data_IF_590522744067
#
_entry.id   IF_590522744067
#
_cell.length_a   1.000
_cell.length_b   1.000
_cell.length_c   1.000
_cell.angle_alpha   90.00
_cell.angle_beta   90.00
_cell.angle_gamma   90.00
#
_symmetry.space_group_name_H-M   'P 1'
#
loop_
_entity.id
_entity.type
_entity.pdbx_description
1 polymer ?
#
# COMPACT_ATOMS: atom_id res chain seq x y z
N UNK A 1 118.34 -84.63 96.46
CA UNK A 1 118.12 -86.17 96.81
C UNK A 1 119.49 -86.17 95.59
N UNK A 2 120.35 -86.50 96.12
CA UNK A 2 120.90 -87.59 96.26
C UNK A 2 121.31 -88.60 95.16
N UNK A 3 122.79 -88.79 95.43
CA UNK A 3 123.65 -90.24 95.83
C UNK A 3 122.87 -91.05 95.12
N UNK A 4 123.63 -92.26 94.54
CA UNK A 4 124.80 -93.10 95.48
C UNK A 4 125.27 -94.03 94.67
N UNK A 5 126.87 -94.32 94.97
CA UNK A 5 127.19 -95.41 94.86
C UNK A 5 127.94 -96.26 93.72
N UNK A 6 128.98 -96.41 93.78
CA UNK A 6 130.09 -97.16 93.61
C UNK A 6 129.53 -98.48 93.47
N UNK A 7 130.62 -99.95 92.91
CA UNK A 7 131.15 -100.85 93.53
C UNK A 7 132.94 -101.04 93.32
N UNK A 8 133.35 -101.84 93.77
CA UNK A 8 134.69 -101.94 93.56
C UNK A 8 134.49 -103.43 93.16
N UNK A 9 135.86 -104.37 92.55
CA UNK A 9 135.90 -105.44 92.41
C UNK A 9 137.38 -105.79 91.45
N UNK A 10 138.30 -106.21 92.64
CA UNK A 10 139.32 -106.99 92.35
C UNK A 10 139.21 -108.41 92.56
N UNK A 11 139.68 -109.57 91.94
CA UNK A 11 140.12 -110.55 92.74
C UNK A 11 141.75 -110.91 91.93
N UNK A 12 142.84 -110.72 92.27
CA UNK A 12 143.01 -112.12 93.46
C UNK A 12 143.19 -113.18 93.01
N UNK A 13 144.81 -114.09 93.20
CA UNK A 13 145.09 -115.58 92.89
C UNK A 13 145.41 -115.91 91.77
N UNK A 14 146.53 -116.43 91.87
CA UNK A 14 147.49 -116.99 92.30
C UNK A 14 149.17 -117.72 91.58
N UNK A 15 149.90 -117.80 92.28
CA UNK A 15 150.70 -119.14 92.19
C UNK A 15 152.02 -118.82 93.12
N UNK A 16 151.93 -119.69 94.39
CA UNK A 16 152.38 -119.73 95.65
C UNK A 16 152.82 -121.50 95.16
N UNK A 17 154.46 -121.75 95.27
CA UNK A 17 154.83 -122.67 95.75
C UNK A 17 156.23 -122.08 96.39
N UNK A 18 156.01 -122.55 97.92
CA UNK A 18 156.43 -123.18 98.61
C UNK A 18 157.72 -123.55 98.89
N UNK A 19 158.45 -123.59 99.84
CA UNK A 19 160.06 -124.23 100.50
C UNK A 19 160.16 -123.29 102.13
N UNK A 20 159.69 -123.46 102.73
CA UNK A 20 160.09 -123.44 104.70
C UNK A 20 160.62 -124.46 104.85
N UNK A 21 162.07 -124.19 104.98
CA UNK A 21 162.66 -125.66 105.54
C UNK A 21 162.17 -125.37 107.05
N UNK A 22 161.41 -126.73 107.91
CA UNK A 22 161.39 -127.03 108.68
C UNK A 22 162.41 -127.52 109.52
N UNK A 23 162.28 -126.65 110.99
CA UNK A 23 162.77 -126.82 111.70
C UNK A 23 162.79 -128.33 111.91
N UNK A 24 163.61 -129.41 112.14
CA UNK A 24 163.08 -130.61 112.72
C UNK A 24 164.55 -130.68 113.78
N UNK A 25 163.67 -130.98 115.21
CA UNK A 25 164.41 -131.30 116.39
C UNK A 25 164.93 -132.20 116.51
N UNK A 26 166.10 -132.51 117.67
CA UNK A 26 166.19 -133.54 118.64
C UNK A 26 167.62 -134.40 117.81
N UNK A 27 168.64 -134.80 118.51
CA UNK A 27 168.35 -135.65 119.64
C UNK A 27 170.05 -135.24 120.81
N UNK A 28 169.45 -134.64 121.92
CA UNK A 28 170.64 -134.70 123.19
C UNK A 28 170.89 -136.33 123.75
N UNK A 29 172.15 -137.13 122.96
CA UNK A 29 172.49 -138.07 123.10
C UNK A 29 173.55 -138.70 124.68
N UNK A 30 173.40 -138.78 125.86
CA UNK A 30 173.86 -139.00 126.79
C UNK A 30 174.42 -140.03 126.32
N UNK A 31 175.72 -140.23 127.25
CA UNK A 31 176.69 -141.42 127.11
C UNK A 31 176.29 -142.67 127.96
N UNK A 32 175.54 -143.77 127.80
CA UNK A 32 175.97 -144.92 128.39
C UNK A 32 177.33 -145.86 128.40
N UNK A 33 177.25 -146.00 129.50
CA UNK A 33 178.37 -146.46 130.03
C UNK A 33 179.48 -148.07 128.98
N UNK A 34 180.57 -148.38 128.86
CA UNK A 34 181.31 -149.91 128.82
C UNK A 34 181.34 -150.22 127.49
N UNK A 35 182.62 -150.30 127.27
CA UNK A 35 183.37 -151.92 126.58
C UNK A 35 183.34 -152.80 125.54
N UNK A 36 183.92 -152.80 124.82
CA UNK A 36 183.97 -153.15 123.59
C UNK A 36 183.59 -155.36 123.87
N UNK A 37 183.16 -155.60 122.74
CA UNK A 37 183.56 -156.56 121.82
C UNK A 37 182.81 -157.76 120.63
N UNK A 38 182.89 -157.86 119.68
CA UNK A 38 182.24 -158.44 118.82
C UNK A 38 181.07 -158.98 117.68
N UNK A 39 180.81 -158.68 116.79
CA UNK A 39 179.20 -158.93 115.99
C UNK A 39 179.74 -158.63 114.54
N UNK A 40 180.07 -159.89 113.73
CA UNK A 40 180.17 -160.08 112.39
C UNK A 40 178.57 -160.61 111.83
N UNK A 41 177.56 -160.61 112.38
CA UNK A 41 175.87 -160.80 112.40
C UNK A 41 175.08 -160.41 111.51
N UNK A 42 175.20 -159.08 112.25
CA UNK A 42 173.89 -158.31 111.73
C UNK A 42 173.94 -157.44 110.52
N UNK A 43 174.94 -157.68 109.55
CA UNK A 43 175.06 -157.29 108.29
C UNK A 43 173.97 -157.66 107.02
N UNK A 44 173.74 -159.57 107.67
CA UNK A 44 172.82 -160.44 106.80
C UNK A 44 171.39 -159.83 106.58
N UNK A 45 170.73 -159.71 108.30
CA UNK A 45 170.10 -159.11 108.48
C UNK A 45 169.25 -157.69 107.64
N UNK A 46 170.11 -157.13 107.49
CA UNK A 46 169.75 -155.90 106.87
C UNK A 46 169.35 -155.78 104.72
N UNK A 47 170.23 -156.83 104.56
CA UNK A 47 170.39 -157.10 102.91
C UNK A 47 168.62 -157.25 102.78
N UNK A 48 167.92 -157.94 103.34
CA UNK A 48 166.33 -158.55 103.24
C UNK A 48 165.42 -157.26 103.74
N UNK A 49 165.54 -156.68 104.60
CA UNK A 49 164.81 -155.62 104.69
C UNK A 49 165.02 -154.40 103.52
N UNK A 50 165.71 -154.14 103.02
CA UNK A 50 166.36 -153.59 101.79
C UNK A 50 165.32 -153.94 101.01
N UNK A 51 165.75 -155.52 100.65
CA UNK A 51 164.24 -156.02 99.37
C UNK A 51 162.74 -156.03 99.65
N UNK A 52 162.25 -155.69 100.88
CA UNK A 52 161.14 -155.49 101.19
C UNK A 52 160.64 -153.93 101.11
N UNK A 53 161.50 -153.01 100.77
CA UNK A 53 161.23 -151.78 101.04
C UNK A 53 161.23 -151.45 99.32
N UNK A 54 161.67 -152.18 98.78
CA UNK A 54 161.70 -151.64 97.13
C UNK A 54 160.45 -152.02 96.68
N UNK A 55 160.01 -153.85 97.11
CA UNK A 55 158.92 -153.84 96.31
C UNK A 55 157.80 -153.30 96.42
N UNK A 56 157.63 -152.68 97.91
CA UNK A 56 156.31 -151.43 98.17
C UNK A 56 156.29 -150.20 97.19
N UNK A 57 157.70 -149.86 96.73
CA UNK A 57 157.91 -148.82 95.80
C UNK A 57 157.22 -149.23 94.44
N UNK A 58 157.68 -150.24 93.92
CA UNK A 58 157.33 -150.91 92.57
C UNK A 58 155.30 -151.08 92.35
N UNK A 59 154.84 -150.93 93.86
CA UNK A 59 153.14 -151.12 93.58
C UNK A 59 152.66 -149.92 93.62
N UNK A 60 153.59 -149.18 94.89
CA UNK A 60 153.24 -147.49 94.24
C UNK A 60 152.85 -146.99 92.85
N UNK A 61 154.34 -147.01 92.26
CA UNK A 61 154.97 -146.52 90.82
C UNK A 61 153.76 -147.10 90.07
N UNK A 62 153.65 -148.85 90.13
CA UNK A 62 152.55 -149.64 89.31
C UNK A 62 150.85 -148.86 89.34
N UNK A 63 150.43 -148.39 90.85
CA UNK A 63 149.38 -147.81 91.16
C UNK A 63 148.98 -146.05 89.98
N UNK A 64 150.01 -145.25 90.29
CA UNK A 64 150.57 -144.49 90.08
C UNK A 64 150.19 -144.17 88.35
N UNK A 65 151.03 -144.99 87.81
CA UNK A 65 150.81 -145.71 86.37
C UNK A 65 149.57 -146.04 85.93
N UNK A 66 148.85 -146.21 87.00
CA UNK A 66 147.62 -146.67 86.36
C UNK A 66 146.29 -145.74 86.40
N UNK A 67 146.72 -144.86 86.80
CA UNK A 67 145.72 -143.59 86.48
C UNK A 67 146.53 -143.03 85.28
N UNK A 68 145.46 -143.19 84.60
CA UNK A 68 145.80 -142.82 83.39
C UNK A 68 145.63 -141.25 82.57
N UNK A 69 146.96 -140.68 83.04
CA UNK A 69 147.26 -139.34 83.06
C UNK A 69 146.66 -138.47 81.78
N UNK A 70 146.88 -139.58 80.47
CA UNK A 70 145.92 -139.80 79.06
C UNK A 70 144.72 -138.81 79.31
N UNK A 71 143.90 -139.88 79.98
CA UNK A 71 142.08 -139.06 80.33
C UNK A 71 141.78 -137.94 80.82
N UNK A 72 142.75 -137.74 81.93
CA UNK A 72 142.50 -136.21 82.58
C UNK A 72 142.87 -135.29 81.76
N UNK A 73 143.69 -135.51 80.98
CA UNK A 73 144.26 -134.32 80.07
C UNK A 73 143.55 -134.15 79.17
N UNK A 74 143.04 -134.66 78.31
CA UNK A 74 141.66 -134.97 77.46
C UNK A 74 140.52 -134.35 77.91
N UNK A 75 140.02 -135.02 79.26
CA UNK A 75 139.18 -134.02 79.82
C UNK A 75 139.47 -132.32 80.15
N UNK A 76 140.60 -132.04 80.60
CA UNK A 76 141.05 -130.37 80.85
C UNK A 76 140.68 -130.03 79.43
N UNK A 77 141.59 -130.27 77.96
CA UNK A 77 141.58 -130.09 76.56
C UNK A 77 139.68 -130.01 76.59
N UNK A 78 139.12 -130.87 76.55
CA UNK A 78 137.53 -130.31 76.57
C UNK A 78 136.99 -129.60 77.39
N UNK A 79 137.14 -129.37 78.18
CA UNK A 79 136.35 -128.14 79.12
C UNK A 79 137.52 -127.13 78.73
N UNK A 80 138.71 -126.89 78.43
CA UNK A 80 138.86 -125.48 78.05
C UNK A 80 138.99 -124.69 76.58
N UNK A 81 138.42 -126.25 75.32
CA UNK A 81 137.56 -125.79 74.41
C UNK A 81 136.15 -125.49 74.61
N UNK A 82 135.53 -126.16 75.57
CA UNK A 82 133.88 -125.52 75.57
C UNK A 82 133.91 -124.47 76.15
N UNK A 83 135.19 -124.06 77.18
CA UNK A 83 134.70 -122.51 77.66
C UNK A 83 135.36 -121.43 77.08
N UNK A 84 136.33 -121.84 75.90
CA UNK A 84 136.62 -121.24 74.96
C UNK A 84 135.33 -120.69 73.50
N UNK A 85 134.66 -122.13 73.70
CA UNK A 85 133.42 -121.87 72.49
C UNK A 85 132.16 -121.09 73.56
N UNK A 86 131.90 -121.29 75.00
CA UNK A 86 130.94 -120.66 75.61
C UNK A 86 131.43 -118.86 75.69
N UNK A 87 132.97 -118.88 75.92
CA UNK A 87 133.29 -117.75 75.68
C UNK A 87 133.11 -116.76 74.47
N UNK A 88 133.66 -117.51 73.33
CA UNK A 88 132.82 -116.80 72.22
C UNK A 88 131.56 -117.06 71.86
N UNK A 89 130.72 -117.85 72.44
CA UNK A 89 129.26 -117.44 72.20
C UNK A 89 128.92 -116.50 72.74
N UNK A 90 129.33 -116.07 73.99
CA UNK A 90 128.88 -114.97 74.90
C UNK A 90 129.48 -113.89 74.27
N UNK A 91 130.38 -113.28 73.77
CA UNK A 91 130.68 -112.09 73.15
C UNK A 91 129.88 -112.19 71.53
N UNK A 92 129.63 -113.07 70.90
CA UNK A 92 128.55 -113.27 69.62
C UNK A 92 127.22 -112.93 70.29
N UNK A 93 126.50 -113.39 71.14
CA UNK A 93 125.70 -112.76 71.60
C UNK A 93 125.67 -111.36 72.48
N UNK A 94 126.80 -110.79 72.97
CA UNK A 94 126.91 -109.66 73.36
C UNK A 94 126.90 -108.22 72.32
N UNK A 95 127.87 -108.72 70.94
CA UNK A 95 127.72 -108.06 69.92
C UNK A 95 126.72 -107.69 69.05
N UNK A 96 125.50 -108.81 68.98
CA UNK A 96 124.01 -108.96 68.54
C UNK A 96 123.01 -108.40 69.66
N UNK A 97 122.93 -108.42 71.10
CA UNK A 97 122.85 -107.51 72.05
C UNK A 97 122.82 -105.71 71.87
N UNK A 98 124.45 -105.87 71.41
CA UNK A 98 124.78 -104.46 71.49
C UNK A 98 124.08 -103.45 70.11
N UNK A 99 123.86 -104.21 69.03
CA UNK A 99 124.08 -104.04 67.71
C UNK A 99 122.48 -103.75 67.77
N UNK A 100 121.63 -104.97 68.07
CA UNK A 100 119.93 -104.54 67.95
C UNK A 100 119.68 -103.55 69.12
N UNK A 101 120.14 -103.10 70.39
CA UNK A 101 120.50 -102.25 71.30
C UNK A 101 120.32 -100.79 70.24
N UNK A 102 121.65 -100.73 69.52
CA UNK A 102 121.94 -99.26 69.31
C UNK A 102 121.03 -99.04 67.96
N UNK A 103 120.04 -100.09 67.28
CA UNK A 103 119.64 -100.21 66.03
C UNK A 103 118.20 -99.79 66.60
N UNK A 104 117.89 -100.21 67.61
CA UNK A 104 116.77 -99.72 68.50
C UNK A 104 116.24 -98.40 68.86
N UNK A 105 117.55 -97.90 69.43
CA UNK A 105 117.65 -96.36 69.92
C UNK A 105 118.12 -95.18 68.89
N UNK A 106 118.34 -96.21 67.60
CA UNK A 106 118.99 -95.17 66.22
C UNK A 106 116.64 -95.02 65.81
N UNK A 107 116.19 -96.57 65.80
CA UNK A 107 114.88 -96.58 65.16
C UNK A 107 114.05 -95.26 66.24
N UNK A 108 114.11 -95.87 67.54
CA UNK A 108 113.24 -94.91 68.21
C UNK A 108 113.73 -93.29 68.34
N UNK A 109 114.92 -92.79 67.89
CA UNK A 109 115.08 -91.56 67.96
C UNK A 109 114.98 -91.05 66.35
N UNK A 110 114.60 -91.68 65.51
CA UNK A 110 114.43 -91.31 63.74
C UNK A 110 112.71 -91.25 64.35
N UNK A 111 111.92 -92.25 64.88
CA UNK A 111 110.61 -91.62 65.43
C UNK A 111 110.39 -90.96 65.85
N UNK A 112 111.11 -90.56 66.92
CA UNK A 112 110.69 -89.12 68.03
C UNK A 112 111.02 -88.05 66.59
N UNK A 113 112.31 -87.75 65.87
CA UNK A 113 112.31 -86.79 65.01
C UNK A 113 111.33 -86.63 64.22
N UNK A 114 110.62 -87.94 63.56
CA UNK A 114 109.31 -87.91 62.62
C UNK A 114 108.32 -87.28 63.56
N UNK A 115 107.48 -87.78 64.56
CA UNK A 115 106.35 -87.00 65.70
C UNK A 115 106.53 -85.78 66.05
N UNK A 116 107.83 -85.55 66.25
CA UNK A 116 108.72 -84.10 66.64
C UNK A 116 108.07 -83.18 65.11
N UNK A 117 108.39 -83.62 64.41
CA UNK A 117 108.39 -82.77 62.75
C UNK A 117 106.93 -82.46 62.68
N UNK A 118 106.27 -83.82 62.87
CA UNK A 118 104.49 -84.21 62.24
C UNK A 118 103.82 -83.11 63.27
N UNK A 119 104.75 -82.63 64.85
CA UNK A 119 103.86 -81.76 65.21
C UNK A 119 103.89 -80.23 65.27
N UNK A 120 105.36 -80.19 65.00
CA UNK A 120 105.54 -78.67 64.39
C UNK A 120 104.79 -78.60 62.90
N UNK A 121 104.54 -79.35 61.97
CA UNK A 121 103.88 -78.98 60.83
C UNK A 121 102.45 -78.79 61.41
N UNK A 122 101.81 -79.79 61.97
CA UNK A 122 100.45 -79.95 62.05
C UNK A 122 100.24 -78.24 63.11
N UNK A 123 100.78 -77.86 64.06
CA UNK A 123 100.94 -76.69 64.71
C UNK A 123 101.18 -75.47 63.94
N UNK A 124 101.90 -75.60 63.19
CA UNK A 124 102.11 -74.54 61.47
C UNK A 124 100.54 -74.53 60.93
N UNK A 125 100.13 -75.49 60.74
CA UNK A 125 98.47 -75.73 60.18
C UNK A 125 97.45 -75.08 60.82
N UNK A 126 97.73 -75.32 61.80
CA UNK A 126 96.07 -75.19 62.69
C UNK A 126 96.73 -73.60 63.00
N UNK A 127 97.65 -73.37 63.08
CA UNK A 127 97.36 -71.42 63.02
C UNK A 127 97.15 -71.08 61.92
N UNK A 128 97.95 -71.30 60.90
CA UNK A 128 97.46 -70.86 59.65
C UNK A 128 95.94 -70.98 59.25
N UNK A 129 95.03 -71.68 59.47
CA UNK A 129 93.75 -72.49 59.67
C UNK A 129 93.12 -71.54 60.55
N UNK A 130 93.64 -71.38 61.46
CA UNK A 130 92.75 -70.26 62.18
C UNK A 130 93.17 -68.65 62.25
N UNK A 131 94.14 -68.50 61.74
CA UNK A 131 94.50 -66.94 61.12
C UNK A 131 93.05 -66.90 60.16
N UNK A 132 92.91 -67.77 59.21
CA UNK A 132 92.23 -67.99 57.73
C UNK A 132 90.34 -67.57 58.65
N UNK A 133 90.33 -68.60 59.22
CA UNK A 133 89.30 -68.22 59.81
C UNK A 133 88.62 -66.92 60.33
N UNK A 134 90.06 -66.67 60.85
CA UNK A 134 89.22 -65.32 62.23
C UNK A 134 89.18 -64.00 60.89
N UNK A 135 90.06 -64.53 59.84
CA UNK A 135 90.09 -63.18 58.83
C UNK A 135 88.59 -63.43 58.45
N UNK A 136 87.89 -64.39 57.78
CA UNK A 136 86.93 -64.61 57.61
C UNK A 136 85.94 -64.66 58.04
N UNK A 137 85.90 -64.95 59.42
CA UNK A 137 84.97 -64.46 60.22
C UNK A 137 85.22 -62.85 60.42
N UNK A 138 85.86 -61.85 60.58
CA UNK A 138 85.73 -60.67 60.35
C UNK A 138 85.44 -59.85 59.40
N UNK A 139 86.07 -60.25 57.93
CA UNK A 139 85.36 -59.98 56.95
C UNK A 139 84.11 -60.31 56.85
N UNK A 140 83.60 -61.14 56.82
CA UNK A 140 82.06 -61.36 56.58
C UNK A 140 81.25 -60.28 57.73
N UNK A 141 81.57 -60.58 59.31
CA UNK A 141 80.87 -59.70 60.45
C UNK A 141 81.10 -58.01 59.84
N UNK A 142 81.91 -57.39 58.72
CA UNK A 142 82.30 -56.11 58.23
C UNK A 142 81.26 -56.31 57.15
N UNK A 143 81.14 -56.60 56.56
CA UNK A 143 80.61 -57.30 55.15
C UNK A 143 78.53 -57.33 55.46
N UNK A 144 78.54 -58.05 56.69
CA UNK A 144 77.18 -58.09 57.14
C UNK A 144 76.94 -56.85 57.96
N UNK A 145 77.23 -55.84 58.51
CA UNK A 145 77.10 -54.61 58.97
C UNK A 145 77.09 -53.35 57.76
N UNK A 146 77.72 -53.65 56.84
CA UNK A 146 77.64 -52.75 55.77
C UNK A 146 76.72 -53.13 55.22
N UNK A 147 76.20 -54.53 54.99
CA UNK A 147 74.56 -54.42 53.98
C UNK A 147 73.68 -54.24 55.33
N UNK A 148 73.98 -54.53 55.88
CA UNK A 148 72.65 -53.98 57.55
C UNK A 148 72.52 -52.63 56.89
N UNK A 149 73.33 -51.79 57.21
CA UNK A 149 73.17 -50.26 57.19
C UNK A 149 72.96 -49.65 55.98
N UNK A 150 73.18 -50.38 54.58
CA UNK A 150 72.73 -49.93 53.60
C UNK A 150 71.55 -50.44 53.17
N UNK A 151 70.77 -51.54 53.62
CA UNK A 151 69.25 -51.97 53.43
C UNK A 151 68.65 -50.95 54.21
N UNK A 152 68.81 -50.76 55.85
CA UNK A 152 68.21 -49.56 56.63
C UNK A 152 67.85 -48.51 55.95
N UNK A 153 69.43 -47.50 55.79
CA UNK A 153 69.21 -46.78 54.63
C UNK A 153 68.35 -46.64 53.41
N UNK A 154 67.84 -47.66 52.91
CA UNK A 154 67.23 -47.48 51.57
C UNK A 154 66.03 -47.54 52.11
N UNK A 155 65.79 -48.72 52.77
CA UNK A 155 64.45 -48.61 53.24
C UNK A 155 63.60 -47.51 54.11
N UNK A 156 64.49 -46.24 54.82
CA UNK A 156 64.34 -45.12 55.15
C UNK A 156 64.08 -44.56 54.53
N UNK A 157 64.92 -44.28 53.17
CA UNK A 157 65.00 -42.89 51.93
C UNK A 157 63.30 -43.57 51.45
N UNK A 158 63.07 -44.95 50.91
CA UNK A 158 62.38 -44.98 49.93
C UNK A 158 60.90 -44.77 51.23
N UNK A 159 61.26 -45.27 52.33
CA UNK A 159 59.87 -44.86 52.92
C UNK A 159 59.51 -43.28 53.43
N UNK A 160 60.14 -42.60 53.32
CA UNK A 160 60.28 -40.69 53.30
C UNK A 160 59.97 -40.50 51.78
N UNK A 161 60.85 -40.86 50.82
CA UNK A 161 60.09 -40.95 49.41
C UNK A 161 58.59 -41.18 49.15
N UNK A 162 57.90 -42.14 49.78
CA UNK A 162 56.15 -42.77 49.49
C UNK A 162 55.41 -41.75 50.47
N UNK A 163 56.18 -41.43 51.61
CA UNK A 163 55.38 -40.51 52.83
C UNK A 163 54.80 -39.50 51.48
N UNK A 164 56.34 -38.33 51.22
CA UNK A 164 56.36 -37.03 50.51
C UNK A 164 55.70 -36.91 48.87
N UNK A 165 55.76 -38.19 48.50
CA UNK A 165 54.71 -39.03 46.87
C UNK A 165 53.55 -39.06 47.40
N UNK A 166 53.15 -38.95 48.58
CA UNK A 166 51.66 -39.05 49.18
C UNK A 166 51.00 -38.39 49.56
N UNK A 167 51.65 -38.04 50.14
CA UNK A 167 51.47 -36.19 50.62
C UNK A 167 51.10 -35.06 49.38
N UNK A 168 51.55 -35.16 48.50
CA UNK A 168 52.17 -34.57 47.28
C UNK A 168 50.81 -34.44 46.38
N UNK A 169 50.30 -36.24 46.26
CA UNK A 169 48.71 -36.45 45.99
C UNK A 169 47.83 -36.23 46.19
N UNK A 170 48.01 -36.22 47.39
CA UNK A 170 47.14 -35.92 48.50
C UNK A 170 46.78 -34.57 48.63
N UNK A 171 47.72 -33.17 48.26
CA UNK A 171 47.57 -32.28 48.13
C UNK A 171 47.03 -31.39 46.67
N UNK A 172 47.36 -32.17 45.66
CA UNK A 172 46.89 -32.03 44.22
C UNK A 172 45.17 -32.62 44.40
N UNK A 173 44.92 -33.58 44.85
CA UNK A 173 43.60 -33.84 44.76
C UNK A 173 42.58 -33.16 45.38
N UNK A 174 43.56 -32.64 46.54
CA UNK A 174 42.34 -31.67 47.21
C UNK A 174 42.27 -30.53 46.54
N UNK A 175 43.56 -29.54 45.86
CA UNK A 175 43.67 -28.73 45.42
C UNK A 175 42.54 -28.71 44.18
N UNK A 176 42.38 -30.48 43.31
CA UNK A 176 41.65 -30.14 42.24
C UNK A 176 40.00 -29.97 42.66
N UNK A 177 39.63 -30.83 43.55
CA UNK A 177 38.81 -30.73 44.05
C UNK A 177 38.33 -29.46 44.67
N UNK A 178 38.85 -28.61 45.27
CA UNK A 178 38.88 -27.02 45.62
C UNK A 178 37.80 -26.48 44.17
N UNK A 179 38.83 -26.24 43.14
CA UNK A 179 39.00 -26.34 42.01
C UNK A 179 37.66 -26.30 40.95
N UNK A 180 37.77 -27.54 41.14
CA UNK A 180 36.21 -28.03 40.60
C UNK A 180 34.99 -27.99 41.32
N UNK A 181 35.19 -27.64 42.64
CA UNK A 181 33.86 -26.86 43.53
C UNK A 181 33.50 -25.45 42.97
N UNK A 182 34.88 -24.68 43.12
CA UNK A 182 34.53 -23.07 42.51
C UNK A 182 33.82 -23.32 41.07
N UNK A 183 34.65 -23.91 40.37
CA UNK A 183 34.41 -23.96 38.81
C UNK A 183 32.74 -24.21 38.59
N UNK A 184 31.92 -25.19 39.41
CA UNK A 184 30.89 -26.06 39.60
C UNK A 184 29.70 -24.66 40.25
N UNK A 185 30.58 -23.71 41.34
CA UNK A 185 30.15 -22.89 41.68
C UNK A 185 29.60 -21.63 40.57
N UNK A 186 30.63 -21.73 40.09
CA UNK A 186 30.98 -20.13 39.26
C UNK A 186 29.83 -20.68 38.20
N UNK A 187 29.70 -21.92 37.48
CA UNK A 187 28.66 -22.18 36.50
C UNK A 187 27.27 -22.11 37.00
N UNK A 188 26.90 -22.87 37.97
CA UNK A 188 25.59 -22.43 38.60
C UNK A 188 25.52 -20.88 38.38
N UNK A 189 25.94 -20.14 38.66
CA UNK A 189 25.79 -18.75 39.45
C UNK A 189 25.45 -18.02 38.04
N UNK A 190 26.58 -18.38 37.17
CA UNK A 190 26.26 -17.90 35.48
C UNK A 190 24.97 -18.26 35.27
N UNK A 191 24.78 -19.99 35.40
CA UNK A 191 23.50 -19.98 34.61
C UNK A 191 22.00 -19.62 35.12
N UNK A 192 22.50 -19.06 36.56
CA UNK A 192 21.21 -18.75 37.46
C UNK A 192 20.84 -16.99 36.72
N UNK A 193 22.07 -16.25 36.63
CA UNK A 193 22.02 -15.04 36.27
C UNK A 193 21.45 -14.88 34.60
N UNK A 194 22.03 -15.67 34.04
CA UNK A 194 21.23 -15.62 32.56
C UNK A 194 20.42 -15.63 32.17
N UNK A 195 19.58 -17.19 32.79
CA UNK A 195 18.52 -17.70 33.11
C UNK A 195 17.50 -16.04 33.58
N UNK A 196 18.06 -15.20 34.66
CA UNK A 196 17.06 -14.10 35.04
C UNK A 196 16.91 -13.13 33.88
N UNK A 197 18.26 -12.64 33.37
CA UNK A 197 18.56 -11.24 32.75
C UNK A 197 17.55 -12.17 31.48
N UNK A 198 17.27 -13.46 30.54
CA UNK A 198 16.62 -13.78 29.83
C UNK A 198 15.29 -13.72 30.12
N UNK A 199 14.68 -13.88 31.49
CA UNK A 199 13.47 -13.73 31.69
C UNK A 199 12.78 -12.37 32.19
N UNK A 200 13.25 -11.72 32.68
CA UNK A 200 13.60 -9.99 32.30
C UNK A 200 13.77 -9.61 30.78
N UNK A 201 14.38 -10.22 29.89
CA UNK A 201 13.83 -9.60 28.66
C UNK A 201 12.94 -9.54 28.40
N UNK A 202 12.65 -10.91 28.46
CA UNK A 202 11.39 -11.17 27.49
C UNK A 202 9.94 -10.57 28.14
N UNK A 203 10.02 -10.68 29.16
CA UNK A 203 8.69 -9.84 30.22
C UNK A 203 8.65 -8.39 29.30
N UNK A 204 10.02 -7.54 29.17
CA UNK A 204 10.32 -6.54 28.50
C UNK A 204 9.41 -6.63 26.90
N UNK A 205 10.18 -7.08 26.77
CA UNK A 205 9.54 -7.55 24.94
C UNK A 205 7.94 -7.73 25.24
N UNK A 206 7.76 -8.52 25.90
CA UNK A 206 6.10 -8.99 25.50
C UNK A 206 5.27 -7.55 26.40
N UNK A 207 5.44 -6.74 27.24
CA UNK A 207 5.13 -5.41 27.66
C UNK A 207 4.98 -4.12 26.44
N UNK A 208 6.56 -4.39 25.81
CA UNK A 208 6.13 -3.45 24.90
C UNK A 208 5.00 -3.87 23.86
N UNK A 209 5.51 -5.23 23.13
CA UNK A 209 4.51 -6.11 22.40
C UNK A 209 3.10 -5.28 22.56
N UNK A 210 2.46 -5.70 23.93
CA UNK A 210 1.49 -5.28 24.81
C UNK A 210 0.80 -3.65 24.59
N UNK A 211 1.67 -2.91 24.98
CA UNK A 211 1.85 -1.39 24.68
C UNK A 211 1.70 -0.67 23.14
N UNK A 212 2.64 -1.78 22.72
CA UNK A 212 2.18 -1.12 20.78
C UNK A 212 0.65 -1.39 20.29
N UNK A 213 0.46 -2.63 20.45
CA UNK A 213 -0.74 -3.10 20.34
C UNK A 213 -2.21 -2.52 21.04
N UNK A 214 -1.91 -1.92 22.00
CA UNK A 214 -2.70 -1.01 22.44
C UNK A 214 -3.28 -0.10 21.61
N UNK A 215 -1.86 1.12 21.91
CA UNK A 215 -1.60 2.72 21.18
C UNK A 215 -2.17 2.31 19.97
N UNK A 216 -2.03 0.98 19.01
CA UNK A 216 -2.24 0.96 17.34
C UNK A 216 -3.80 1.36 17.04
N UNK A 217 -4.26 0.26 18.27
CA UNK A 217 -5.89 -0.32 18.54
C UNK A 217 -6.27 1.22 18.76
N UNK A 218 -5.94 2.19 19.96
CA UNK A 218 -6.25 3.43 20.13
C UNK A 218 -6.52 4.35 19.12
N UNK A 219 -5.30 4.21 18.73
CA UNK A 219 -4.83 5.43 17.07
C UNK A 219 -6.04 4.55 16.09
N UNK A 220 -6.06 3.37 16.19
CA UNK A 220 -7.27 3.18 14.91
C UNK A 220 -8.77 3.37 15.29
N UNK A 221 -9.16 3.12 16.48
CA UNK A 221 -10.52 3.78 16.82
C UNK A 221 -10.37 5.67 16.82
N UNK A 222 -9.18 6.38 17.08
CA UNK A 222 -9.33 7.20 16.70
C UNK A 222 -9.73 8.03 15.36
N UNK A 223 -8.90 6.81 14.36
CA UNK A 223 -8.98 7.43 12.95
C UNK A 223 -10.60 6.88 12.46
N UNK A 224 -11.02 5.79 13.03
CA UNK A 224 -12.41 5.38 12.78
C UNK A 224 -13.80 6.30 13.04
N UNK A 225 -13.35 7.08 14.40
CA UNK A 225 -14.16 8.74 14.51
C UNK A 225 -14.12 9.47 13.77
N UNK A 226 -12.77 9.68 13.64
CA UNK A 226 -12.31 11.31 13.13
C UNK A 226 -12.91 11.21 11.29
N UNK A 227 -13.19 9.81 10.75
CA UNK A 227 -13.80 9.15 9.41
C UNK A 227 -15.23 9.22 9.67
N UNK A 228 -15.89 8.95 10.48
CA UNK A 228 -17.38 8.69 10.42
C UNK A 228 -18.14 10.46 11.10
N UNK A 229 -17.31 10.91 12.05
CA UNK A 229 -17.36 12.74 12.09
C UNK A 229 -17.38 13.75 10.90
N UNK A 230 -16.58 13.22 9.97
CA UNK A 230 -16.05 13.83 8.92
C UNK A 230 -17.20 13.52 7.85
N UNK A 231 -17.95 12.10 7.68
CA UNK A 231 -18.53 11.82 6.66
C UNK A 231 -20.38 12.51 7.42
N UNK A 232 -20.53 12.89 8.68
CA UNK A 232 -21.77 13.02 9.12
C UNK A 232 -21.59 14.98 8.89
N UNK A 233 -20.20 15.23 8.84
CA UNK A 233 -20.38 16.87 8.39
C UNK A 233 -20.67 16.96 7.24
N UNK A 234 -19.96 16.14 6.06
CA UNK A 234 -19.99 16.52 4.87
C UNK A 234 -21.24 16.34 4.22
N UNK A 235 -22.19 14.95 4.74
CA UNK A 235 -23.64 15.02 4.69
C UNK A 235 -24.77 15.90 5.09
N UNK A 236 -24.40 16.89 6.39
CA UNK A 236 -24.72 17.86 6.89
C UNK A 236 -24.75 19.02 6.01
N UNK A 237 -23.42 19.19 5.26
CA UNK A 237 -22.97 20.54 4.81
C UNK A 237 -23.50 20.31 3.09
N UNK A 238 -23.37 19.23 2.49
CA UNK A 238 -24.47 18.32 1.31
C UNK A 238 -25.73 19.24 1.54
N UNK A 239 -26.56 18.60 2.96
CA UNK A 239 -28.28 18.77 2.99
C UNK A 239 -28.59 20.81 3.13
N UNK A 240 -27.50 20.98 4.03
CA UNK A 240 -27.68 22.65 3.54
C UNK A 240 -27.71 22.84 2.53
N UNK A 241 -26.20 22.54 1.67
CA UNK A 241 -26.06 23.54 0.34
C UNK A 241 -27.75 22.88 -0.37
N UNK A 242 -28.15 21.75 -0.62
CA UNK A 242 -29.36 21.23 -1.31
C UNK A 242 -30.53 22.08 -0.82
N UNK A 243 -30.67 22.17 0.77
CA UNK A 243 -31.48 23.15 0.97
C UNK A 243 -31.48 24.77 0.57
N UNK A 244 -30.65 25.29 0.47
CA UNK A 244 -30.37 26.94 -0.25
C UNK A 244 -30.13 26.73 -1.37
N UNK A 245 -30.07 25.50 -2.26
CA UNK A 245 -30.22 25.40 -4.00
C UNK A 245 -31.80 25.74 -3.67
N UNK A 246 -32.74 24.76 -3.17
CA UNK A 246 -33.98 24.81 -3.58
C UNK A 246 -34.48 26.09 -3.11
N UNK A 247 -34.44 26.79 -1.75
CA UNK A 247 -34.70 27.68 -1.15
C UNK A 247 -34.43 29.07 -2.24
N UNK A 248 -32.98 29.34 -2.34
CA UNK A 248 -33.09 30.15 -3.63
C UNK A 248 -33.30 29.83 -4.79
N UNK A 249 -34.11 28.59 -5.44
CA UNK A 249 -34.65 28.89 -6.65
C UNK A 249 -36.42 29.03 -6.28
N UNK A 250 -36.73 28.58 -5.17
CA UNK A 250 -38.25 29.36 -4.91
C UNK A 250 -38.06 30.61 -4.80
N UNK A 251 -37.26 31.64 -4.05
CA UNK A 251 -37.18 32.65 -4.15
C UNK A 251 -37.15 33.37 -5.26
N UNK A 252 -36.44 32.28 -6.62
CA UNK A 252 -36.37 33.11 -7.66
C UNK A 252 -37.59 33.02 -8.14
N UNK A 253 -38.51 32.18 -8.53
CA UNK A 253 -40.36 31.81 -8.64
C UNK A 253 -40.82 32.34 -8.18
N UNK A 254 -40.72 32.71 -7.05
CA UNK A 254 -41.71 33.63 -6.04
C UNK A 254 -41.87 35.15 -6.70
N UNK A 255 -40.52 35.49 -6.50
CA UNK A 255 -39.90 37.13 -7.73
C UNK A 255 -40.48 37.24 -8.57
N UNK A 256 -40.65 36.25 -9.47
CA UNK A 256 -40.84 35.97 -11.03
C UNK A 256 -42.51 36.33 -10.82
N UNK A 257 -43.16 35.28 -10.05
CA UNK A 257 -44.43 35.62 -10.28
C UNK A 257 -45.14 36.36 -9.67
N UNK A 258 -44.31 37.20 -8.63
CA UNK A 258 -45.00 38.74 -8.28
C UNK A 258 -44.72 39.73 -9.04
N UNK A 259 -43.69 39.76 -9.70
CA UNK A 259 -43.54 40.36 -10.87
C UNK A 259 -44.25 40.54 -12.30
N UNK A 260 -44.64 39.06 -12.47
CA UNK A 260 -45.88 39.03 -14.09
C UNK A 260 -47.14 39.53 -13.00
N UNK A 261 -47.29 39.13 -12.17
CA UNK A 261 -48.96 39.45 -10.98
C UNK A 261 -48.80 41.32 -10.50
N UNK A 262 -48.03 41.76 -10.73
CA UNK A 262 -47.58 43.30 -10.61
C UNK A 262 -47.91 44.00 -12.08
N UNK A 263 -47.22 43.17 -13.08
CA UNK A 263 -47.64 43.55 -14.44
C UNK A 263 -48.90 43.44 -15.07
N UNK A 264 -49.39 42.35 -14.74
CA UNK A 264 -50.89 41.67 -15.39
C UNK A 264 -52.15 42.77 -14.71
N UNK A 265 -51.62 43.10 -13.10
CA UNK A 265 -52.12 43.63 -12.45
C UNK A 265 -52.50 45.32 -12.92
N UNK A 266 -51.17 45.66 -13.28
CA UNK A 266 -50.87 47.65 -14.13
C UNK A 266 -51.65 47.32 -15.15
N UNK A 267 -51.34 46.33 -16.26
CA UNK A 267 -52.24 46.07 -17.58
C UNK A 267 -53.61 46.23 -17.28
N UNK A 268 -54.28 45.61 -16.61
CA UNK A 268 -55.78 44.92 -16.09
C UNK A 268 -56.54 46.56 -15.27
N UNK A 269 -55.44 47.70 -14.88
CA UNK A 269 -55.96 48.34 -14.32
C UNK A 269 -56.11 49.88 -15.62
N UNK A 270 -55.02 49.84 -16.22
CA UNK A 270 -54.88 50.61 -17.49
C UNK A 270 -56.23 50.21 -18.71
N UNK A 271 -56.10 49.15 -19.05
CA UNK A 271 -57.59 48.30 -19.67
C UNK A 271 -58.85 48.47 -19.49
N UNK A 272 -58.85 48.25 -18.02
CA UNK A 272 -60.65 49.34 -17.20
C UNK A 272 -60.31 50.92 -17.21
N UNK A 273 -59.45 51.54 -17.10
CA UNK A 273 -59.23 52.73 -17.09
C UNK A 273 -59.49 53.31 -18.82
N UNK A 274 -58.91 52.44 -19.59
CA UNK A 274 -59.15 52.55 -21.02
C UNK A 274 -60.76 52.18 -21.78
N UNK A 275 -61.25 51.32 -20.74
CA UNK A 275 -62.49 51.16 -21.17
C UNK A 275 -63.83 52.08 -20.98
N UNK A 276 -63.36 52.30 -18.99
CA UNK A 276 -64.00 53.47 -19.22
C UNK A 276 -64.08 54.72 -19.30
N UNK A 277 -62.80 55.37 -19.89
CA UNK A 277 -63.08 56.19 -20.71
C UNK A 277 -63.75 56.48 -22.25
N UNK A 278 -63.74 54.98 -22.71
CA UNK A 278 -64.42 54.64 -23.81
C UNK A 278 -65.72 54.71 -23.58
N UNK A 279 -66.19 54.15 -22.54
CA UNK A 279 -67.82 54.15 -22.12
C UNK A 279 -67.99 55.67 -21.98
N UNK A 280 -66.91 56.51 -21.08
CA UNK A 280 -67.42 57.79 -21.15
C UNK A 280 -67.58 58.45 -22.59
N UNK A 281 -66.69 58.17 -23.53
CA UNK A 281 -66.86 59.13 -25.00
C UNK A 281 -68.28 58.01 -25.67
N UNK A 282 -68.53 57.14 -25.17
CA UNK A 282 -69.60 56.60 -26.05
C UNK A 282 -71.01 56.95 -25.22
N UNK A 283 -71.35 57.57 -24.19
CA UNK A 283 -71.94 58.44 -23.94
C UNK A 283 -72.37 59.47 -23.84
N UNK A 284 -71.03 60.55 -24.14
CA UNK A 284 -70.93 61.54 -24.79
C UNK A 284 -71.29 61.35 -25.92
N UNK A 285 -71.11 60.79 -27.07
CA UNK A 285 -71.27 60.77 -28.42
C UNK A 285 -72.85 60.69 -28.31
N UNK A 286 -73.56 59.28 -27.49
CA UNK A 286 -74.76 59.04 -27.77
C UNK A 286 -75.57 60.11 -27.33
N UNK A 287 -75.24 61.21 -26.57
CA UNK A 287 -75.80 62.18 -25.80
C UNK A 287 -75.72 63.53 -26.53
N UNK A 288 -74.53 63.40 -27.45
CA UNK A 288 -74.97 64.96 -28.27
C UNK A 288 -75.60 64.41 -29.76
N UNK A 289 -75.42 63.20 -29.96
CA UNK A 289 -76.41 62.10 -31.11
C UNK A 289 -78.23 62.59 -30.52
N UNK A 290 -78.12 62.15 -29.55
CA UNK A 290 -79.61 62.41 -29.27
C UNK A 290 -80.19 63.88 -28.73
N UNK A 291 -78.84 64.82 -28.63
CA UNK A 291 -79.40 66.37 -28.42
C UNK A 291 -79.50 66.44 -29.81
N UNK A 292 -78.89 66.02 -30.70
CA UNK A 292 -78.76 67.06 -32.33
C UNK A 292 -79.79 66.06 -32.77
N UNK A 293 -80.62 64.81 -32.45
CA UNK A 293 -81.83 64.18 -32.79
C UNK A 293 -82.70 65.21 -32.44
N UNK A 294 -82.96 65.33 -30.97
CA UNK A 294 -84.09 66.25 -30.44
C UNK A 294 -83.98 68.00 -30.97
N UNK A 295 -83.04 68.72 -31.56
CA UNK A 295 -82.71 69.45 -31.98
C UNK A 295 -83.20 69.37 -33.36
N UNK A 296 -83.27 68.60 -34.25
CA UNK A 296 -83.56 68.42 -35.47
C UNK A 296 -85.59 68.00 -35.49
N UNK A 297 -85.52 67.19 -34.28
CA UNK A 297 -87.18 67.13 -34.29
C UNK A 297 -87.98 68.42 -34.02
N UNK A 298 -87.24 70.00 -33.23
CA UNK A 298 -88.11 70.64 -32.68
C UNK A 298 -87.51 71.36 -33.68
N UNK A 299 -86.62 71.52 -35.18
CA UNK A 299 -86.86 72.62 -36.09
C UNK A 299 -87.96 71.54 -37.24
N UNK A 300 -88.03 70.20 -36.98
CA UNK A 300 -89.21 69.51 -37.71
C UNK A 300 -90.53 70.70 -36.71
N UNK A 301 -90.61 70.11 -35.98
CA UNK A 301 -91.73 70.67 -35.57
C UNK A 301 -91.75 72.57 -35.61
N UNK A 302 -90.75 72.88 -35.21
CA UNK A 302 -91.26 74.93 -36.03
C UNK A 302 -91.90 75.14 -37.31
N UNK A 303 -90.59 73.78 -38.29
CA UNK A 303 -91.02 73.84 -39.65
C UNK A 303 -92.85 73.59 -39.64
N UNK A 304 -93.35 72.10 -39.49
CA UNK A 304 -94.69 71.76 -39.02
C UNK A 304 -95.43 73.00 -38.67
N UNK A 305 -94.89 73.68 -37.59
CA UNK A 305 -96.07 74.80 -36.98
C UNK A 305 -96.05 75.74 -37.97
N UNK A 306 -94.88 76.77 -38.77
CA UNK A 306 -95.17 77.25 -39.82
C UNK A 306 -96.07 76.47 -40.97
N UNK A 307 -95.34 75.26 -41.63
CA UNK A 307 -96.38 74.54 -42.39
C UNK A 307 -97.93 75.07 -42.27
N UNK A 308 -98.24 74.56 -41.16
CA UNK A 308 -99.46 74.84 -40.41
C UNK A 308 -100.13 76.15 -40.09
N UNK A 309 -99.54 76.57 -39.60
CA UNK A 309 -99.90 78.47 -39.68
C UNK A 309 -100.01 78.95 -40.86
N UNK A 310 -99.07 78.64 -42.03
CA UNK A 310 -99.38 79.19 -43.65
C UNK A 310 -100.36 78.19 -44.20
N UNK A 311 -100.81 77.02 -43.59
CA UNK A 311 -101.91 76.52 -44.25
C UNK A 311 -102.79 76.78 -43.30
N UNK A 312 -103.16 77.49 -42.43
CA UNK A 312 -103.63 78.20 -41.92
C UNK A 312 -104.04 79.77 -42.69
N UNK A 313 -103.26 80.33 -42.84
CA UNK A 313 -103.26 81.90 -43.32
C UNK A 313 -103.62 81.48 -44.54
N UNK A 314 -103.47 80.41 -45.40
CA UNK A 314 -104.24 80.22 -47.15
C UNK A 314 -105.08 80.23 -46.85
N UNK A 315 -106.15 79.07 -45.96
CA UNK A 315 -107.28 78.98 -45.72
C UNK A 315 -108.50 80.45 -45.12
N UNK A 316 -107.37 81.15 -44.19
CA UNK A 316 -108.24 82.44 -44.30
C UNK A 316 -108.25 83.82 -45.49
N UNK A 317 -107.10 83.14 -46.43
CA UNK A 317 -106.73 83.94 -47.80
C UNK A 317 -108.00 83.10 -48.53
N UNK A 318 -108.22 81.90 -48.99
CA UNK A 318 -109.04 80.99 -49.33
C UNK A 318 -110.71 81.50 -48.57
N UNK A 319 -110.45 82.03 -47.61
CA UNK A 319 -112.06 82.55 -47.14
C UNK A 319 -112.35 83.76 -47.64
N UNK A 320 -111.39 84.45 -47.78
CA UNK A 320 -111.41 86.18 -48.51
C UNK A 320 -111.74 85.91 -49.63
N UNK A 321 -111.00 84.71 -50.48
CA UNK A 321 -111.56 84.56 -52.02
C UNK A 321 -113.03 84.09 -52.06
N UNK A 322 -113.41 83.48 -50.99
CA UNK A 322 -114.64 82.59 -51.10
C UNK A 322 -115.97 83.53 -50.65
N UNK A 323 -115.22 84.49 -49.97
CA UNK A 323 -116.33 85.72 -49.81
C UNK A 323 -116.28 86.56 -50.91
N UNK A 324 -115.34 86.50 -51.75
CA UNK A 324 -115.56 87.54 -53.40
C UNK A 324 -116.43 86.91 -54.33
N UNK A 325 -116.72 85.24 -53.88
CA UNK A 325 -117.14 84.05 -54.95
C UNK A 325 -118.61 83.78 -54.29
N UNK A 326 -119.12 84.29 -53.41
CA UNK A 326 -120.48 84.27 -52.75
C UNK A 326 -121.33 85.34 -52.07
N UNK A 327 -120.81 86.47 -52.35
CA UNK A 327 -121.52 87.97 -51.56
C UNK A 327 -121.23 88.95 -51.96
N UNK A 328 -120.48 89.64 -52.98
CA UNK A 328 -120.34 91.19 -53.09
C UNK A 328 -120.41 91.72 -54.76
N UNK A 329 -120.31 91.21 -55.81
CA UNK A 329 -120.29 91.81 -57.06
C UNK A 329 -119.68 91.21 -58.09
N UNK A 330 -120.06 90.77 -59.33
CA UNK A 330 -120.09 91.06 -61.05
C UNK A 330 -120.97 92.04 -61.66
N UNK A 331 -120.68 92.59 -62.80
CA UNK A 331 -122.16 93.26 -62.95
C UNK A 331 -123.00 92.79 -63.86
N UNK A 332 -123.87 93.07 -63.68
CA UNK A 332 -125.00 92.66 -64.39
C UNK A 332 -125.40 92.43 -65.96
N UNK A 333 -124.07 92.65 -66.72
CA UNK A 333 -124.14 92.98 -68.00
C UNK A 333 -123.53 92.06 -69.05
N UNK A 334 -123.17 90.91 -68.58
CA UNK A 334 -122.26 89.42 -69.16
C UNK A 334 -122.88 88.32 -68.87
N UNK A 335 -124.11 88.00 -68.53
CA UNK A 335 -125.12 87.07 -68.22
C UNK A 335 -125.56 86.90 -69.55
N UNK A 336 -126.12 87.89 -70.91
CA UNK A 336 -126.74 87.73 -71.37
C UNK A 336 -125.81 87.28 -72.62
N UNK A 337 -124.34 87.67 -72.68
CA UNK A 337 -123.81 87.44 -73.96
C UNK A 337 -123.56 85.80 -73.82
N UNK A 338 -123.92 85.03 -72.98
CA UNK A 338 -123.22 83.58 -72.93
C UNK A 338 -124.03 82.63 -73.78
N UNK A 339 -125.71 83.43 -74.33
CA UNK A 339 -126.19 82.91 -74.74
C UNK A 339 -126.33 82.59 -76.54
N UNK A 340 -125.25 83.37 -76.95
CA UNK A 340 -124.88 83.48 -78.09
C UNK A 340 -123.32 83.24 -78.59
N UNK A 341 -122.53 83.25 -78.13
CA UNK A 341 -121.45 82.93 -78.32
C UNK A 341 -120.47 82.01 -77.63
N UNK A 342 -119.68 80.80 -78.63
CA UNK A 342 -119.24 79.87 -78.40
C UNK A 342 -118.34 79.41 -78.65
N UNK A 343 -116.86 78.86 -77.92
CA UNK A 343 -115.84 78.28 -78.31
C UNK A 343 -115.91 76.80 -78.60
N UNK A 344 -115.73 76.59 -79.79
CA UNK A 344 -116.41 75.25 -80.40
C UNK A 344 -114.62 74.24 -80.49
N UNK A 345 -114.54 73.19 -80.78
CA UNK A 345 -113.27 72.63 -81.08
C UNK A 345 -113.16 72.28 -82.79
N UNK A 346 -112.81 71.17 -83.30
CA UNK A 346 -112.81 71.41 -85.01
C UNK A 346 -114.50 71.91 -85.95
N UNK A 347 -114.47 72.64 -86.14
CA UNK A 347 -116.03 72.64 -86.86
C UNK A 347 -116.03 72.73 -87.97
N UNK A 348 -116.58 71.96 -88.89
CA UNK A 348 -116.81 71.61 -90.58
C UNK A 348 -115.45 71.12 -91.05
N UNK A 349 -114.35 70.90 -90.21
CA UNK A 349 -113.07 70.59 -90.74
C UNK A 349 -111.88 71.64 -90.45
N UNK A 350 -112.28 72.79 -90.20
CA UNK A 350 -111.21 73.62 -89.12
C UNK A 350 -110.85 73.45 -88.10
N UNK A 351 -109.53 73.46 -87.97
CA UNK A 351 -108.88 73.19 -86.60
C UNK A 351 -109.35 74.16 -85.02
N UNK A 352 -110.01 74.00 -84.62
CA UNK A 352 -110.08 74.75 -83.27
C UNK A 352 -108.97 75.62 -82.42
N UNK A 353 -108.87 75.80 -81.43
CA UNK A 353 -110.77 76.30 -81.21
C UNK A 353 -111.51 77.52 -82.24
N UNK A 354 -112.99 77.67 -81.82
CA UNK A 354 -113.78 78.31 -83.50
C UNK A 354 -114.26 79.29 -82.10
N UNK A 355 -114.88 80.10 -82.83
CA UNK A 355 -115.73 81.30 -81.73
C UNK A 355 -116.84 80.80 -83.21
N UNK A 356 -117.91 80.35 -82.64
CA UNK A 356 -119.05 80.29 -83.25
C UNK A 356 -120.29 81.61 -82.71
N UNK A 357 -120.86 82.07 -83.09
CA UNK A 357 -121.85 83.34 -83.22
C UNK A 357 -123.24 82.36 -83.57
N UNK A 358 -124.09 82.24 -82.41
CA UNK A 358 -125.41 81.56 -82.41
C UNK A 358 -126.40 82.56 -82.82
N UNK A 359 -127.30 82.54 -84.21
CA UNK A 359 -128.96 83.58 -83.80
C UNK A 359 -128.38 84.89 -83.73
N UNK A 360 -127.18 85.61 -84.21
CA UNK A 360 -126.81 87.03 -83.74
C UNK A 360 -125.92 87.78 -84.84
N UNK A 361 -126.13 88.85 -85.63
CA UNK A 361 -125.21 89.06 -86.22
C UNK A 361 -124.35 90.12 -85.89
N UNK A 362 -123.08 90.18 -86.48
CA UNK A 362 -121.81 90.39 -86.60
C UNK A 362 -121.57 92.04 -86.81
N UNK A 363 -121.53 92.99 -85.73
CA UNK A 363 -121.85 94.33 -86.15
C UNK A 363 -120.38 94.58 -85.72
N UNK A 364 -119.91 95.20 -86.81
CA UNK A 364 -118.50 95.90 -86.27
C UNK A 364 -118.45 97.33 -86.21
N UNK A 365 -118.56 98.47 -85.46
CA UNK A 365 -118.57 99.47 -86.01
C UNK A 365 -117.42 100.89 -84.99
N UNK A 366 -117.18 102.13 -85.82
CA UNK A 366 -116.18 102.88 -85.39
C UNK A 366 -116.73 103.95 -84.73
N UNK A 367 -118.20 103.61 -84.13
CA UNK A 367 -119.21 104.13 -83.17
C UNK A 367 -119.64 105.85 -84.02
N UNK A 368 -118.73 106.11 -84.85
CA UNK A 368 -118.99 107.69 -85.62
C UNK A 368 -120.30 108.20 -85.93
N UNK A 369 -120.78 106.98 -85.51
CA UNK A 369 -122.98 107.08 -86.25
C UNK A 369 -123.41 107.56 -87.53
N UNK A 370 -121.96 107.02 -88.44
CA UNK A 370 -122.36 106.99 -90.02
C UNK A 370 -121.08 106.52 -90.66
N UNK A 371 -120.94 105.76 -91.70
CA UNK A 371 -120.40 104.51 -92.46
C UNK A 371 -119.18 105.94 -92.72
N UNK A 372 -119.33 107.17 -93.62
CA UNK A 372 -118.38 107.97 -94.22
C UNK A 372 -117.21 108.63 -92.75
N UNK A 373 -117.36 108.02 -91.42
CA UNK A 373 -116.50 108.61 -90.67
C UNK A 373 -115.37 107.63 -90.68
N UNK A 374 -114.08 108.39 -90.37
CA UNK A 374 -112.78 107.79 -90.20
C UNK A 374 -112.25 108.04 -88.51
N UNK A 375 -112.04 106.48 -87.62
CA UNK A 375 -111.30 107.09 -86.48
C UNK A 375 -110.20 105.70 -86.70
N UNK A 376 -110.03 104.75 -87.33
CA UNK A 376 -109.53 103.76 -87.26
C UNK A 376 -109.76 102.35 -86.76
N UNK A 377 -111.21 102.56 -86.47
CA UNK A 377 -111.99 101.13 -85.21
C UNK A 377 -113.01 100.70 -86.53
N UNK A 378 -113.43 99.71 -85.87
CA UNK A 378 -113.83 98.99 -86.84
C UNK A 378 -113.66 98.08 -88.04
N UNK A 379 -112.31 97.38 -87.85
CA UNK A 379 -112.23 97.10 -89.15
C UNK A 379 -111.83 95.28 -88.75
N UNK A 380 -112.14 94.68 -89.68
CA UNK A 380 -111.69 93.62 -89.42
C UNK A 380 -110.42 92.97 -89.84
N UNK A 381 -109.55 92.35 -89.08
CA UNK A 381 -108.28 91.95 -89.33
C UNK A 381 -107.73 90.43 -89.28
N UNK A 382 -107.28 89.77 -90.23
CA UNK A 382 -107.44 88.34 -90.69
C UNK A 382 -105.81 88.14 -91.20
N UNK A 383 -105.21 87.66 -90.19
CA UNK A 383 -103.66 87.47 -89.78
C UNK A 383 -103.32 88.79 -89.12
N UNK A 384 -102.29 89.61 -88.88
CA UNK A 384 -101.14 89.89 -88.19
C UNK A 384 -101.12 91.64 -88.60
N UNK A 385 -100.90 91.82 -89.97
CA UNK A 385 -100.87 92.73 -90.83
C UNK A 385 -99.74 93.62 -90.06
N UNK A 386 -98.45 92.77 -89.57
CA UNK A 386 -97.11 93.28 -89.58
C UNK A 386 -96.40 94.82 -89.95
N UNK A 387 -96.01 95.48 -89.32
CA UNK A 387 -95.63 96.46 -89.92
C UNK A 387 -93.50 96.46 -89.64
N UNK A 388 -93.45 97.69 -90.65
CA UNK A 388 -91.86 97.68 -91.66
C UNK A 388 -91.44 99.25 -90.72
N UNK A 389 -92.43 100.16 -90.40
CA UNK A 389 -91.11 100.64 -89.83
C UNK A 389 -92.01 101.93 -89.74
N UNK A 390 -92.77 102.29 -90.59
CA UNK A 390 -93.98 103.98 -90.37
C UNK A 390 -95.34 103.42 -90.94
N UNK A 391 -96.21 103.35 -89.74
CA UNK A 391 -97.51 102.79 -89.38
C UNK A 391 -98.60 104.28 -90.03
N UNK A 392 -97.52 105.12 -90.57
CA UNK A 392 -98.52 106.25 -90.51
C UNK A 392 -100.37 106.54 -91.56
N UNK A 393 -100.56 105.40 -92.10
CA UNK A 393 -100.92 104.92 -93.14
C UNK A 393 -102.30 104.00 -92.99
N UNK A 394 -102.60 103.51 -91.57
CA UNK A 394 -103.44 102.31 -91.03
C UNK A 394 -104.81 103.39 -90.11
N UNK A 395 -105.42 104.17 -90.31
CA UNK A 395 -106.14 104.89 -89.60
C UNK A 395 -107.60 104.82 -90.40
N UNK A 396 -107.60 103.93 -91.20
CA UNK A 396 -109.02 103.66 -91.70
C UNK A 396 -110.06 102.88 -90.94
N UNK A 397 -111.54 103.06 -91.30
CA UNK A 397 -112.06 102.35 -90.40
C UNK A 397 -113.67 101.11 -91.12
N UNK A 398 -113.66 100.48 -90.88
CA UNK A 398 -115.00 99.39 -91.46
C UNK A 398 -114.12 98.73 -93.08
N UNK A 399 -113.29 98.44 -92.82
CA UNK A 399 -112.50 97.93 -93.39
C UNK A 399 -111.74 96.27 -93.28
N UNK A 400 -111.89 95.78 -94.25
CA UNK A 400 -111.30 94.00 -94.16
C UNK A 400 -109.80 93.84 -94.67
N UNK A 401 -109.03 93.48 -93.34
CA UNK A 401 -107.56 93.15 -93.58
C UNK A 401 -106.98 92.36 -93.64
N UNK A 402 -106.39 91.44 -94.86
CA UNK A 402 -106.05 90.12 -94.64
C UNK A 402 -104.51 90.17 -95.38
N UNK A 403 -103.77 89.69 -94.41
CA UNK A 403 -102.24 88.98 -94.23
C UNK A 403 -101.55 90.39 -93.92
N UNK A 404 -99.86 90.79 -94.13
CA UNK A 404 -99.63 91.72 -93.90
C UNK A 404 -98.86 92.79 -94.43
N UNK A 405 -98.03 93.96 -93.82
CA UNK A 405 -98.08 95.34 -94.40
C UNK A 405 -98.70 96.32 -94.61
N UNK A 406 -100.21 95.94 -94.98
CA UNK A 406 -101.25 97.01 -95.31
C UNK A 406 -101.60 97.82 -95.30
N UNK A 407 -101.74 98.92 -95.64
CA UNK A 407 -102.01 100.64 -95.77
C UNK A 407 -103.24 100.92 -96.12
N UNK A 408 -104.51 101.33 -95.14
CA UNK A 408 -105.92 101.68 -95.15
C UNK A 408 -106.08 102.77 -94.49
N UNK A 409 -106.49 103.65 -94.98
CA UNK A 409 -106.86 105.01 -94.49
C UNK A 409 -108.20 105.54 -94.79
N UNK A 410 -109.30 104.85 -95.44
CA UNK A 410 -110.52 105.53 -95.90
C UNK A 410 -111.33 104.40 -95.01
N UNK A 411 -112.40 104.10 -95.62
CA UNK A 411 -113.33 103.53 -95.19
C UNK A 411 -114.23 102.38 -96.08
N UNK A 412 -114.66 101.18 -95.85
CA UNK A 412 -115.65 100.72 -96.40
C UNK A 412 -115.23 99.30 -97.92
N UNK A 413 -113.21 99.62 -97.31
CA UNK A 413 -112.33 98.72 -98.49
C UNK A 413 -111.74 97.51 -98.11
N UNK A 414 -111.12 96.58 -98.89
CA UNK A 414 -110.60 95.36 -98.79
C UNK A 414 -109.15 95.20 -98.88
N UNK A 415 -108.44 94.78 -98.36
CA UNK A 415 -107.14 95.11 -98.69
C UNK A 415 -106.35 93.69 -98.31
N UNK A 416 -105.92 92.97 -99.41
CA UNK A 416 -105.53 91.58 -99.00
C UNK A 416 -104.05 91.01 -99.70
N UNK A 417 -103.25 90.41 -99.36
CA UNK A 417 -102.06 89.83 -99.82
C UNK A 417 -101.03 90.55 -98.93
N UNK A 418 -100.25 91.51 -99.64
CA UNK A 418 -98.70 91.43 -98.60
C UNK A 418 -98.14 93.07 -99.59
N UNK A 419 -98.02 93.88 -98.03
CA UNK A 419 -97.41 95.08 -98.64
C UNK A 419 -98.59 95.94 -99.75
N UNK A 420 -99.65 95.98 -99.44
CA UNK A 420 -100.63 96.45 -100.42
C UNK A 420 -101.69 97.90 -99.53
N UNK A 421 -101.94 98.93 -100.26
CA UNK A 421 -102.43 99.87 -99.87
C UNK A 421 -104.06 100.21 -100.46
N UNK A 422 -104.78 100.91 -99.50
CA UNK A 422 -106.50 101.53 -99.97
C UNK A 422 -106.49 102.89 -99.22
N UNK A 423 -106.52 103.88 -100.17
CA UNK A 423 -106.17 104.91 -99.60
C UNK A 423 -107.30 106.13 -99.95
N UNK A 424 -109.09 105.38 -100.19
CA UNK A 424 -109.97 106.55 -100.40
C UNK A 424 -111.21 105.12 -100.24
N UNK A 425 -112.13 106.09 -99.97
CA UNK A 425 -113.33 104.84 -100.00
C UNK A 425 -113.99 104.30 -101.02
N UNK A 426 -114.45 103.17 -100.59
CA UNK A 426 -114.30 102.06 -100.69
C UNK A 426 -113.50 101.45 -102.10
N UNK A 427 -112.56 101.55 -101.43
CA UNK A 427 -111.46 101.01 -102.90
C UNK A 427 -110.79 99.81 -102.28
N UNK A 428 -110.66 99.09 -103.47
CA UNK A 428 -110.03 97.26 -103.04
C UNK A 428 -108.92 97.02 -103.62
N UNK A 429 -107.96 96.32 -102.77
CA UNK A 429 -107.02 95.51 -103.41
C UNK A 429 -107.34 94.14 -102.84
N UNK A 430 -107.48 93.10 -103.63
CA UNK A 430 -108.06 91.47 -103.47
C UNK A 430 -106.71 90.31 -103.25
N UNK A 431 -105.50 91.17 -103.67
CA UNK A 431 -104.70 90.31 -103.63
C UNK A 431 -103.41 91.15 -103.91
N UNK A 432 -101.70 90.11 -103.75
CA UNK A 432 -100.79 90.39 -104.51
C UNK A 432 -99.94 91.13 -103.58
N UNK A 433 -99.20 91.46 -103.94
CA UNK A 433 -97.94 92.60 -103.64
C UNK A 433 -97.88 93.75 -103.40
N UNK A 434 -97.91 94.69 -103.30
CA UNK A 434 -97.36 96.13 -103.37
C UNK A 434 -98.29 96.70 -104.02
N UNK A 435 -99.55 96.52 -104.20
CA UNK A 435 -100.54 97.05 -104.99
C UNK A 435 -101.14 98.70 -104.45
N UNK A 436 -101.30 99.59 -105.42
CA UNK A 436 -102.36 100.42 -104.23
C UNK A 436 -103.54 101.27 -105.35
N UNK A 437 -104.88 100.95 -104.76
CA UNK A 437 -106.16 101.44 -105.06
C UNK A 437 -106.40 102.53 -103.89
N UNK A 438 -106.02 104.02 -105.02
CA UNK A 438 -106.40 105.09 -104.13
C UNK A 438 -107.12 106.51 -104.95
N UNK A 439 -107.95 105.48 -105.96
CA UNK A 439 -109.51 106.88 -106.20
C UNK A 439 -110.80 105.72 -105.68
N UNK A 440 -111.37 106.81 -105.54
CA UNK A 440 -112.92 106.63 -104.72
C UNK A 440 -113.84 105.43 -105.27
N UNK A 441 -113.66 104.22 -104.81
CA UNK A 441 -114.84 103.17 -105.22
C UNK A 441 -113.61 102.38 -106.52
N UNK A 442 -112.05 102.66 -106.34
CA UNK A 442 -111.25 102.08 -107.44
C UNK A 442 -110.64 100.27 -107.16
N UNK A 443 -110.66 99.33 -107.59
CA UNK A 443 -110.06 98.14 -107.33
C UNK A 443 -108.93 98.14 -108.24
N UNK A 444 -108.12 96.87 -107.71
CA UNK A 444 -106.74 96.34 -107.94
C UNK A 444 -107.08 94.50 -107.83
N UNK A 445 -107.30 93.44 -108.08
CA UNK A 445 -107.82 92.24 -108.40
C UNK A 445 -106.37 91.90 -108.28
N UNK A 446 -105.26 92.54 -108.46
CA UNK A 446 -103.76 91.12 -107.74
C UNK A 446 -102.57 91.92 -108.50
N UNK A 447 -101.64 90.56 -108.25
CA UNK A 447 -100.10 90.39 -109.36
C UNK A 447 -99.28 91.78 -108.49
N UNK A 448 -98.49 92.49 -108.59
CA UNK A 448 -97.40 93.12 -108.20
C UNK A 448 -97.18 94.29 -108.34
N UNK A 449 -97.38 95.63 -107.62
CA UNK A 449 -97.11 96.90 -107.71
C UNK A 449 -97.69 97.51 -108.88
N UNK A 450 -99.17 97.63 -108.79
CA UNK A 450 -100.29 97.68 -109.44
C UNK A 450 -100.66 99.00 -108.62
N UNK A 451 -101.17 100.04 -109.47
CA UNK A 451 -101.90 101.25 -108.64
C UNK A 451 -103.53 101.34 -109.95
N UNK A 452 -104.47 102.02 -108.86
CA UNK A 452 -105.97 102.27 -109.51
C UNK A 452 -106.00 103.61 -108.74
N UNK A 453 -105.80 104.44 -109.62
CA UNK A 453 -105.93 106.34 -108.66
C UNK A 453 -106.92 106.71 -109.34
N UNK A 454 -107.92 106.43 -110.69
CA UNK A 454 -108.93 107.34 -111.23
C UNK A 454 -110.20 106.55 -110.08
N UNK A 455 -111.20 107.32 -110.00
CA UNK A 455 -112.49 107.11 -109.46
C UNK A 455 -112.99 106.32 -110.27
N UNK A 456 -113.77 105.20 -109.49
CA UNK A 456 -114.24 103.32 -109.92
C UNK A 456 -113.39 102.92 -110.99
N UNK A 457 -112.03 103.36 -111.03
CA UNK A 457 -111.00 102.70 -111.70
C UNK A 457 -110.51 101.49 -111.70
N UNK A 458 -110.17 100.45 -112.25
CA UNK A 458 -109.66 99.25 -112.28
C UNK A 458 -108.46 99.03 -112.68
N UNK A 459 -107.15 98.08 -111.76
CA UNK A 459 -106.22 97.73 -112.17
C UNK A 459 -105.44 96.07 -111.90
N UNK A 460 -105.62 95.46 -112.77
CA UNK A 460 -105.55 93.85 -112.80
C UNK A 460 -103.64 93.27 -113.66
N UNK A 461 -103.60 92.69 -113.69
CA UNK A 461 -102.59 91.12 -114.07
C UNK A 461 -102.21 91.70 -115.53
N UNK A 462 -101.45 91.59 -115.82
CA UNK A 462 -100.91 91.66 -117.37
C UNK A 462 -101.15 89.97 -117.48
N UNK A 463 -101.52 89.41 -118.81
CA UNK A 463 -102.18 88.10 -119.07
C UNK A 463 -100.82 87.42 -119.95
N UNK A 464 -100.08 86.17 -119.24
CA UNK A 464 -99.27 85.55 -119.77
C UNK A 464 -99.63 83.83 -119.39
N UNK A 465 -99.76 83.16 -119.92
CA UNK A 465 -100.35 81.94 -119.73
C UNK A 465 -99.34 80.89 -119.91
N UNK A 466 -99.24 79.42 -119.42
CA UNK A 466 -99.16 78.42 -119.93
C UNK A 466 -99.37 76.85 -118.47
N UNK A 467 -100.57 76.68 -118.75
CA UNK A 467 -101.08 74.75 -118.17
C UNK A 467 -100.36 74.83 -116.56
#
# INVERSE_FOLDING_TARGET
MAALLTFNAGPLLAQGKDGDKGKDPKVDLKPVDGGAKGLPQQVMALRVELAAALARIAEVESIISSFDLAALAALQAQITAEVAARAGADTILQNNINGEVAARQAADAALQASFDGEAVTRAGADTTLQNNINNEVAARQAADTTLQTNVNSEAAARQAADTALQASFDGEAAARQAADTTLQTNINNEAAARQAADTALQASFDGEAAARTAADTTLQTNINNEVAARQAADTTLQSNINAEAVARAQGDIDTLSAAKLYTDSSVGNEAAARAAADTTLQNNIDSEAAARAAADAALQASLDGEATTRAGKDVELQAEIDGITTGGGVPAVLTDLAGHLTLEGMVNGVAGPNFVLHGANLHIRNDGGATASSNGLGNLFVGYNESVGDDAARGGSHNVVIGAQHQFTSFGGIVAGFNNAITNQYATVTGGEGNTASGSRSSVSGGLNRSAAGLRNWAAGGLAQSN
#
